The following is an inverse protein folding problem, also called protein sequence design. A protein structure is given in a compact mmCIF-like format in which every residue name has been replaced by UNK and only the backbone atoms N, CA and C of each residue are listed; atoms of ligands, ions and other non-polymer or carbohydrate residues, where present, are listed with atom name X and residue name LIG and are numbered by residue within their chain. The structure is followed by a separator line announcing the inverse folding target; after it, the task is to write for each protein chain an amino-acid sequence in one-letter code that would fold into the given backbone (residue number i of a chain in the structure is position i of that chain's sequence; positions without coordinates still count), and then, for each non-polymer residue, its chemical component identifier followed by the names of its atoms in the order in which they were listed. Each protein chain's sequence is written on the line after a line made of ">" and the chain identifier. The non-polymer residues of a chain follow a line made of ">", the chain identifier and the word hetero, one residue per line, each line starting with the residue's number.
data_IF_223532042020
#
_entry.id   IF_223532042020
#
_cell.length_a   1.000
_cell.length_b   1.000
_cell.length_c   1.000
_cell.angle_alpha   90.00
_cell.angle_beta   90.00
_cell.angle_gamma   90.00
#
_symmetry.space_group_name_H-M   'P 1'
#
loop_
_entity.id
_entity.type
_entity.pdbx_description
1 polymer ?
#
# COMPACT_ATOMS: atom_id res chain seq x y z
N UNK A 1 -47.50 2.50 -2.79
CA UNK A 1 -46.48 1.74 -3.36
C UNK A 1 -45.32 2.28 -1.91
N UNK A 2 -45.27 1.02 -1.22
CA UNK A 2 -44.25 1.54 -0.21
C UNK A 2 -42.70 1.40 -0.88
N UNK A 3 -41.93 2.13 -1.01
CA UNK A 3 -40.51 2.01 -1.58
C UNK A 3 -39.53 1.34 -0.09
N UNK A 4 -39.14 -0.01 -0.35
CA UNK A 4 -37.68 -0.29 0.75
C UNK A 4 -36.66 0.20 0.63
N UNK A 5 -36.53 1.14 1.69
CA UNK A 5 -34.76 1.10 1.19
C UNK A 5 -33.95 0.19 1.95
N UNK A 6 -33.24 0.20 0.70
CA UNK A 6 -32.02 -1.13 0.61
C UNK A 6 -31.19 -0.21 2.22
N UNK A 7 -30.74 -0.68 3.58
CA UNK A 7 -29.50 0.03 3.85
C UNK A 7 -28.56 -0.44 3.12
N UNK A 8 -28.23 0.44 2.68
CA UNK A 8 -26.39 0.45 1.95
C UNK A 8 -25.73 0.85 3.05
N UNK A 9 -25.18 -0.36 3.30
CA UNK A 9 -24.10 -0.86 4.67
C UNK A 9 -22.65 0.02 3.66
N UNK A 10 -22.34 1.23 3.99
CA UNK A 10 -21.22 1.69 4.18
C UNK A 10 -20.54 1.34 5.71
N UNK A 11 -19.93 0.35 5.43
CA UNK A 11 -18.63 -0.28 6.26
C UNK A 11 -17.80 1.06 5.91
N UNK A 12 -17.90 2.59 6.76
CA UNK A 12 -16.84 3.27 6.91
C UNK A 12 -16.17 2.25 7.56
N UNK A 13 -14.62 1.96 7.23
CA UNK A 13 -13.86 0.64 7.93
C UNK A 13 -13.07 1.89 9.17
N UNK A 14 -13.09 1.90 10.03
CA UNK A 14 -12.44 2.75 10.80
C UNK A 14 -10.96 2.65 10.05
N UNK A 15 -10.26 3.61 9.65
CA UNK A 15 -8.98 3.83 9.32
C UNK A 15 -8.40 4.01 10.83
N UNK A 16 -7.49 3.25 10.97
CA UNK A 16 -7.03 3.04 12.11
C UNK A 16 -5.63 4.24 11.36
N UNK A 17 -5.40 4.76 12.08
CA UNK A 17 -4.69 5.75 11.44
C UNK A 17 -3.16 5.26 11.66
N UNK A 18 -2.78 4.52 10.90
CA UNK A 18 -1.32 4.11 11.07
C UNK A 18 -0.46 5.85 10.85
N UNK A 19 0.44 5.77 11.37
CA UNK A 19 1.23 7.50 11.38
C UNK A 19 2.22 6.71 10.10
N UNK A 20 2.12 6.38 9.01
CA UNK A 20 2.59 6.12 7.52
C UNK A 20 2.74 7.38 6.58
N UNK A 21 4.27 7.70 6.21
CA UNK A 21 4.35 9.11 5.48
C UNK A 21 3.59 8.93 4.26
N UNK A 22 3.24 10.30 3.81
CA UNK A 22 2.90 10.41 2.52
C UNK A 22 3.42 9.54 1.21
N UNK A 23 4.93 10.27 1.77
CA UNK A 23 6.18 9.87 0.34
C UNK A 23 6.88 8.70 1.67
N UNK A 24 6.96 7.45 0.71
CA UNK A 24 7.83 6.43 1.10
C UNK A 24 9.60 6.31 0.88
N UNK A 25 10.18 6.06 1.30
CA UNK A 25 11.69 6.04 0.42
C UNK A 25 11.63 5.46 -0.98
N UNK A 26 12.16 5.64 -2.02
CA UNK A 26 12.23 5.01 -3.37
C UNK A 26 10.83 6.16 -4.18
N UNK A 27 10.64 7.47 -3.52
CA UNK A 27 9.70 7.89 -4.21
C UNK A 27 8.15 7.35 -4.49
N UNK A 28 7.43 6.13 -3.00
CA UNK A 28 6.39 5.64 -3.83
C UNK A 28 5.40 6.27 -2.62
N UNK A 29 4.20 6.53 -3.37
CA UNK A 29 2.80 6.95 -2.47
C UNK A 29 2.32 5.72 -2.21
N UNK A 30 1.42 6.35 -0.97
CA UNK A 30 0.16 5.31 -0.54
C UNK A 30 -1.41 6.20 -0.51
N UNK A 31 -1.69 5.29 -1.55
CA UNK A 31 -3.48 5.44 -1.71
C UNK A 31 -4.32 4.86 -0.57
N UNK A 32 -5.49 4.02 -1.66
CA UNK A 32 -6.39 3.31 -0.86
C UNK A 32 -6.01 1.77 -0.42
N UNK A 33 -6.36 1.65 1.01
CA UNK A 33 -6.88 0.03 1.51
C UNK A 33 -7.13 -0.62 0.60
N UNK A 34 -6.53 -1.62 0.27
CA UNK A 34 -7.08 -2.71 -1.30
C UNK A 34 -6.85 -4.09 -0.26
N UNK A 35 -6.52 -4.47 1.17
CA UNK A 35 -6.41 -5.34 1.89
C UNK A 35 -5.82 -5.65 3.60
N UNK A 36 -6.72 -6.49 4.37
CA UNK A 36 -6.22 -6.05 5.37
C UNK A 36 -5.81 -7.60 5.94
N UNK A 37 -4.76 -7.69 7.25
CA UNK A 37 -4.91 -8.60 7.66
C UNK A 37 -4.39 -8.43 9.12
N UNK A 38 -4.29 -9.85 10.23
CA UNK A 38 -3.82 -9.52 11.42
C UNK A 38 -3.08 -8.45 11.97
N UNK A 39 -2.15 -8.66 11.22
CA UNK A 39 -1.07 -7.64 11.66
C UNK A 39 0.02 -7.06 10.56
N UNK A 40 -1.22 -6.84 9.52
CA UNK A 40 -0.39 -5.70 8.35
C UNK A 40 -1.77 -5.37 7.52
N UNK A 41 -1.42 -4.58 6.64
CA UNK A 41 -2.41 -3.61 6.34
C UNK A 41 -1.73 -3.33 4.28
N UNK A 42 -2.89 -3.60 3.52
CA UNK A 42 -2.06 -3.58 2.14
C UNK A 42 -2.84 -2.38 1.91
N UNK A 43 -1.91 -1.51 0.95
CA UNK A 43 -2.56 -0.17 0.26
C UNK A 43 -1.97 -0.60 -1.12
N UNK A 44 -2.88 0.19 -2.08
CA UNK A 44 -2.63 0.76 -3.24
C UNK A 44 -1.81 1.83 -3.47
N UNK A 45 -0.58 1.68 -3.94
CA UNK A 45 0.29 2.93 -3.98
C UNK A 45 0.87 3.08 -5.49
N UNK A 46 1.79 3.86 -5.51
CA UNK A 46 1.93 4.59 -6.61
C UNK A 46 3.05 4.60 -6.80
N UNK A 47 4.24 4.27 -7.48
CA UNK A 47 5.83 4.75 -7.92
C UNK A 47 6.23 5.91 -9.43
N UNK A 48 6.79 6.56 -8.39
CA UNK A 48 7.14 8.22 -9.06
C UNK A 48 8.31 7.52 -9.97
N UNK A 49 8.37 7.16 -11.16
CA UNK A 49 9.67 7.02 -12.17
C UNK A 49 10.40 8.27 -12.38
N UNK A 50 11.04 8.68 -11.78
CA UNK A 50 11.91 9.70 -12.36
C UNK A 50 13.50 9.26 -13.14
N UNK A 51 12.62 9.23 -14.25
CA UNK A 51 13.29 8.69 -15.74
C UNK A 51 14.61 9.85 -15.76
N UNK A 52 16.10 9.35 -15.56
CA UNK A 52 17.32 10.03 -16.01
C UNK A 52 17.02 10.99 -17.30
N UNK A 53 17.41 12.14 -16.69
CA UNK A 53 17.40 13.68 -17.51
C UNK A 53 17.85 13.35 -19.23
N UNK A 54 18.96 12.17 -19.48
CA UNK A 54 19.39 11.81 -20.23
C UNK A 54 19.05 11.46 -21.67
N UNK A 55 17.50 10.80 -21.48
CA UNK A 55 16.79 11.01 -22.61
C UNK A 55 16.24 11.90 -23.10
N UNK A 56 16.26 12.27 -24.21
CA UNK A 56 15.88 13.95 -24.82
C UNK A 56 14.77 13.00 -25.45
N UNK A 57 13.74 14.28 -25.35
CA UNK A 57 12.68 14.61 -25.90
C UNK A 57 11.46 13.27 -26.31
N UNK A 58 10.27 14.61 -26.29
CA UNK A 58 8.96 13.89 -26.33
C UNK A 58 8.19 13.67 -24.95
N UNK A 59 7.59 14.38 -24.63
CA UNK A 59 6.04 14.08 -24.06
C UNK A 59 5.69 13.38 -22.54
N UNK A 60 6.87 13.49 -21.86
CA UNK A 60 6.92 12.29 -20.67
C UNK A 60 5.40 12.18 -19.67
N UNK A 61 4.97 11.42 -20.38
CA UNK A 61 4.03 10.78 -19.70
C UNK A 61 4.32 10.08 -18.55
N UNK A 62 4.22 10.74 -17.29
CA UNK A 62 4.57 9.83 -16.17
C UNK A 62 3.77 8.88 -15.71
N UNK A 63 4.57 7.63 -16.05
CA UNK A 63 3.61 6.33 -15.84
C UNK A 63 3.98 5.91 -14.52
N UNK A 64 2.88 6.56 -13.84
CA UNK A 64 3.01 6.06 -12.36
C UNK A 64 2.78 4.45 -12.62
N UNK A 65 3.48 3.65 -12.34
CA UNK A 65 3.17 2.15 -12.06
C UNK A 65 2.61 2.37 -10.44
N UNK A 66 1.34 1.33 -10.59
CA UNK A 66 0.57 0.72 -9.56
C UNK A 66 1.62 -0.15 -9.07
N UNK A 67 1.73 -0.13 -7.44
CA UNK A 67 2.22 -1.06 -6.81
C UNK A 67 1.79 -1.40 -5.38
N UNK A 68 1.54 -2.71 -4.74
CA UNK A 68 0.75 -2.93 -3.69
C UNK A 68 1.81 -2.44 -1.91
N UNK A 69 1.95 -2.05 -1.41
CA UNK A 69 2.53 -1.53 -0.13
C UNK A 69 1.71 -2.18 0.77
N UNK A 70 2.75 -3.66 1.36
CA UNK A 70 2.21 -4.01 2.65
C UNK A 70 2.91 -3.20 3.88
N UNK A 71 2.21 -2.90 4.86
CA UNK A 71 2.35 -2.32 5.69
C UNK A 71 2.23 -2.92 7.35
N UNK A 72 3.69 -3.23 7.84
CA UNK A 72 3.61 -4.41 8.93
C UNK A 72 3.46 -3.52 10.51
N UNK A 73 2.14 -4.01 10.99
CA UNK A 73 1.93 -3.23 12.60
C UNK A 73 3.01 -3.58 13.51
N UNK A 74 3.94 -3.08 13.88
CA UNK A 74 5.24 -3.37 14.56
C UNK A 74 4.33 -4.26 16.12
N UNK A 75 3.69 -3.21 16.90
CA UNK A 75 3.24 -3.68 18.06
C UNK A 75 2.63 -5.60 18.16
N UNK A 76 2.17 -5.88 16.64
CA UNK A 76 1.53 -7.15 16.47
C UNK A 76 1.79 -8.20 16.16
N UNK A 77 3.47 -8.10 15.90
CA UNK A 77 4.15 -9.11 15.47
C UNK A 77 4.72 -9.70 16.70
N UNK A 78 4.32 -10.78 16.62
CA UNK A 78 5.71 -12.14 17.79
C UNK A 78 6.70 -12.44 17.40
N UNK A 79 8.01 -12.51 18.12
CA UNK A 79 9.32 -13.13 17.46
C UNK A 79 9.22 -14.20 16.11
N UNK A 80 8.48 -15.09 16.05
CA UNK A 80 8.33 -16.28 15.34
C UNK A 80 7.54 -15.21 13.85
N UNK A 81 6.77 -14.47 13.73
CA UNK A 81 6.22 -13.65 12.68
C UNK A 81 6.91 -12.31 12.19
N UNK A 82 7.87 -12.10 13.33
CA UNK A 82 8.87 -11.25 12.59
C UNK A 82 10.08 -12.04 11.83
N UNK A 83 10.32 -13.07 12.55
CA UNK A 83 11.37 -14.12 11.53
C UNK A 83 11.05 -14.29 10.16
N UNK A 84 9.90 -14.87 10.51
CA UNK A 84 8.70 -15.14 8.85
C UNK A 84 9.07 -13.85 8.20
N UNK A 85 8.95 -13.16 8.45
CA UNK A 85 8.64 -11.80 7.73
C UNK A 85 10.17 -11.32 7.34
N UNK A 86 11.38 -11.71 7.68
CA UNK A 86 12.72 -11.41 7.41
C UNK A 86 12.66 -12.91 6.48
N UNK A 87 12.71 -13.83 6.97
CA UNK A 87 13.12 -15.40 5.80
C UNK A 87 12.19 -15.02 4.71
N UNK A 88 11.19 -14.13 4.50
CA UNK A 88 10.15 -13.98 2.75
C UNK A 88 10.56 -13.03 2.33
N UNK A 89 11.30 -11.76 2.99
CA UNK A 89 11.90 -11.12 2.76
C UNK A 89 13.04 -11.63 1.60
N UNK A 90 13.93 -12.21 2.10
CA UNK A 90 15.16 -12.70 1.88
C UNK A 90 14.46 -13.97 0.88
N UNK A 91 13.94 -14.65 0.77
CA UNK A 91 13.63 -15.58 -0.52
C UNK A 91 13.00 -14.71 -1.78
N UNK A 92 12.33 -13.39 -1.55
CA UNK A 92 11.74 -13.08 -2.28
C UNK A 92 12.83 -12.07 -3.46
N UNK A 93 14.19 -11.91 -2.51
CA UNK A 93 15.27 -10.67 -3.54
C UNK A 93 16.23 -12.00 -4.54
N UNK A 94 16.04 -13.39 -4.58
CA UNK A 94 16.83 -14.27 -5.11
C UNK A 94 18.19 -14.27 -4.74
#
# INVERSE_FOLDING_TARGET
>A
MKQMASPSSHQSSKQKNYDIPDILPGGYTIGNEIGRGSFAVVYLGQQKQTIPSNSSSQQQQQQQQPVAIKVVIKSKLTNKLFQNLQDESKSLKG
#
